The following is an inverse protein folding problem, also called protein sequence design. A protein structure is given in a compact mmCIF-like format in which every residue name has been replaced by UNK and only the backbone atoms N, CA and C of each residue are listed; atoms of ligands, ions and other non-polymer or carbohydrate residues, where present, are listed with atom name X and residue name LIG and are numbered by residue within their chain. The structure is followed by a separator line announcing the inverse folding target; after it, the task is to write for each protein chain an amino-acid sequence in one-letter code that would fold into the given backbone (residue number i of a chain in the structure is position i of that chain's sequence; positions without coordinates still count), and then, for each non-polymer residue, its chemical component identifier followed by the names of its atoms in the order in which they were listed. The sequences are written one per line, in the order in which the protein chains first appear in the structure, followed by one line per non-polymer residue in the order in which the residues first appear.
data_IF_053714060012
#
_entry.id   IF_053714060012
#
_cell.length_a   1.000
_cell.length_b   1.000
_cell.length_c   1.000
_cell.angle_alpha   90.00
_cell.angle_beta   90.00
_cell.angle_gamma   90.00
#
_symmetry.space_group_name_H-M   'P 1'
#
loop_
_entity.id
_entity.type
_entity.pdbx_description
1 polymer ?
#
# COMPACT_ATOMS: atom_id res chain seq x y z
N UNK A 1 19.56 11.18 2.03
CA UNK A 1 19.09 10.37 2.81
C UNK A 1 19.91 9.03 2.98
N UNK A 2 19.87 8.54 1.81
CA UNK A 2 20.23 6.71 1.97
C UNK A 2 22.15 7.01 2.43
N UNK A 3 22.93 8.50 1.84
CA UNK A 3 23.93 9.02 2.43
C UNK A 3 23.71 8.84 3.75
N UNK A 4 23.10 9.95 4.08
CA UNK A 4 22.91 10.07 5.59
C UNK A 4 23.12 9.02 6.73
N UNK A 5 21.63 7.90 6.09
CA UNK A 5 21.61 6.63 7.00
C UNK A 5 23.11 5.92 7.15
N UNK A 6 23.84 6.08 5.70
CA UNK A 6 25.16 5.47 5.79
C UNK A 6 26.56 5.90 6.46
N UNK A 7 26.09 7.32 6.72
CA UNK A 7 27.16 8.54 8.06
C UNK A 7 26.64 7.82 9.07
N UNK A 8 25.29 7.53 9.59
CA UNK A 8 25.13 7.35 10.61
C UNK A 8 25.14 6.20 10.89
N UNK A 9 24.87 4.77 10.52
CA UNK A 9 25.55 3.63 10.53
C UNK A 9 27.29 3.73 10.44
N UNK A 10 28.24 4.40 9.76
CA UNK A 10 29.73 4.04 9.56
C UNK A 10 29.97 5.11 11.02
N UNK A 11 29.37 5.82 11.34
CA UNK A 11 29.87 6.87 12.76
C UNK A 11 29.71 7.01 13.85
N UNK A 12 28.92 5.86 14.31
CA UNK A 12 28.43 6.02 15.46
C UNK A 12 28.55 4.15 15.99
N UNK A 13 29.13 3.42 15.12
CA UNK A 13 29.11 2.01 15.09
C UNK A 13 27.72 1.19 15.68
N UNK A 14 26.37 1.84 15.19
CA UNK A 14 25.19 1.24 15.45
C UNK A 14 25.14 0.35 14.45
N UNK A 15 24.21 -0.72 14.98
CA UNK A 15 23.60 -1.69 14.03
C UNK A 15 22.64 -1.27 13.39
N UNK A 16 21.99 -1.75 11.99
CA UNK A 16 21.34 -1.85 11.72
C UNK A 16 19.81 -1.97 12.39
N UNK A 17 19.74 -3.17 13.30
CA UNK A 17 18.88 -2.51 14.53
C UNK A 17 18.71 -1.48 15.15
N UNK A 18 19.55 -0.63 15.75
CA UNK A 18 19.20 0.47 16.27
C UNK A 18 18.65 1.75 15.55
N UNK A 19 19.61 1.54 14.31
CA UNK A 19 18.76 2.61 13.21
C UNK A 19 17.32 2.36 13.00
N UNK A 20 16.67 1.00 12.89
CA UNK A 20 15.24 1.04 12.90
C UNK A 20 14.72 1.18 13.71
N UNK A 21 14.63 0.68 15.21
CA UNK A 21 14.52 1.12 16.75
C UNK A 21 14.41 2.40 16.84
N UNK A 22 15.43 3.56 16.22
CA UNK A 22 14.82 5.07 16.09
C UNK A 22 14.64 5.26 15.13
N UNK A 23 14.06 4.80 14.10
CA UNK A 23 13.19 5.35 13.28
C UNK A 23 11.45 4.94 13.39
N UNK A 24 11.45 3.81 13.98
CA UNK A 24 10.23 3.17 14.31
C UNK A 24 9.88 4.06 15.76
N UNK A 25 10.82 4.65 16.68
CA UNK A 25 10.59 6.31 17.61
C UNK A 25 10.35 7.17 17.11
N UNK A 26 10.69 7.30 15.60
CA UNK A 26 10.65 8.40 14.82
C UNK A 26 8.72 8.40 14.02
N UNK A 27 8.44 7.24 14.08
CA UNK A 27 6.74 7.38 13.45
C UNK A 27 5.84 7.89 14.72
N UNK A 28 6.33 8.12 16.21
CA UNK A 28 5.87 8.02 17.26
C UNK A 28 5.96 9.73 17.31
N UNK A 29 6.97 10.63 16.52
CA UNK A 29 7.40 11.81 16.75
C UNK A 29 6.38 12.58 17.06
N UNK A 30 6.00 13.53 17.75
CA UNK A 30 5.18 14.92 17.40
C UNK A 30 5.68 16.02 16.24
N UNK A 31 6.57 15.69 15.73
CA UNK A 31 7.28 16.72 14.27
C UNK A 31 6.81 15.55 13.35
N UNK A 32 5.98 16.38 12.16
CA UNK A 32 5.73 15.57 10.78
C UNK A 32 7.10 15.29 10.19
N UNK A 33 7.91 16.22 9.85
CA UNK A 33 9.07 15.87 9.30
C UNK A 33 9.81 14.38 9.77
N UNK A 34 9.83 14.00 11.13
CA UNK A 34 10.78 12.99 11.16
C UNK A 34 9.26 11.72 11.21
N UNK A 35 8.03 11.69 11.38
CA UNK A 35 7.33 10.69 11.08
C UNK A 35 7.36 10.36 9.20
N UNK A 36 7.57 11.72 8.51
CA UNK A 36 7.64 11.26 7.15
C UNK A 36 8.62 10.55 6.68
N UNK A 37 9.98 11.04 7.38
CA UNK A 37 10.95 10.61 6.93
C UNK A 37 11.52 8.99 7.25
N UNK A 38 10.77 8.93 8.53
CA UNK A 38 11.23 7.04 8.87
C UNK A 38 10.18 6.55 8.20
N UNK A 39 8.84 6.74 7.39
CA UNK A 39 8.71 5.98 6.39
C UNK A 39 9.42 5.84 5.16
N UNK A 40 9.91 7.02 4.58
CA UNK A 40 10.70 6.77 3.50
C UNK A 40 11.86 6.43 3.98
N UNK A 41 12.53 6.51 4.92
CA UNK A 41 13.64 5.19 4.87
C UNK A 41 13.41 4.08 5.63
N UNK A 42 12.29 3.41 5.71
CA UNK A 42 11.72 1.74 5.51
C UNK A 42 11.58 1.46 4.28
N UNK A 43 10.91 2.55 3.68
CA UNK A 43 10.95 1.84 2.19
C UNK A 43 11.84 1.88 1.41
N UNK A 44 12.87 2.60 1.94
CA UNK A 44 14.52 2.26 0.78
C UNK A 44 15.47 1.31 1.57
N UNK A 45 15.37 1.29 2.57
CA UNK A 45 15.70 -0.23 3.54
C UNK A 45 15.33 -1.43 2.64
N UNK A 46 13.86 -1.20 3.08
CA UNK A 46 13.23 -3.05 2.42
C UNK A 46 13.87 -3.12 1.06
N UNK A 47 14.37 -2.66 -0.02
CA UNK A 47 14.92 -2.90 -1.04
C UNK A 47 16.40 -3.19 -1.04
N UNK A 48 16.87 -3.47 0.16
CA UNK A 48 18.17 -3.39 0.34
C UNK A 48 18.65 -4.67 1.09
N UNK A 49 17.87 -5.41 1.79
CA UNK A 49 18.22 -6.36 2.58
C UNK A 49 17.36 -7.91 2.44
N UNK A 50 18.05 -8.30 2.60
CA UNK A 50 17.06 -9.69 2.18
C UNK A 50 16.99 -10.43 3.61
N UNK A 51 17.77 -9.90 4.49
CA UNK A 51 17.37 -10.49 6.23
C UNK A 51 16.33 -9.55 7.02
N UNK A 52 15.28 -10.01 6.81
CA UNK A 52 14.12 -9.11 6.92
C UNK A 52 13.41 -9.92 8.16
N UNK A 53 13.83 -11.21 8.41
CA UNK A 53 12.82 -11.64 9.76
C UNK A 53 12.54 -11.36 11.06
N UNK A 54 13.82 -10.84 11.93
CA UNK A 54 13.72 -10.19 12.52
C UNK A 54 13.59 -8.75 13.08
N UNK A 55 13.15 -8.20 11.65
CA UNK A 55 13.09 -6.53 11.36
C UNK A 55 11.11 -6.23 11.12
N UNK A 56 11.02 -7.29 10.46
CA UNK A 56 9.23 -7.35 10.20
C UNK A 56 8.69 -7.10 10.76
N UNK A 57 8.49 -7.00 11.88
CA UNK A 57 7.58 -6.45 13.07
C UNK A 57 7.70 -4.61 13.19
N UNK A 58 8.65 -4.68 13.47
CA UNK A 58 8.69 -3.18 13.96
C UNK A 58 8.89 -2.30 12.43
N UNK A 59 8.70 -2.75 11.02
CA UNK A 59 8.67 -2.16 10.11
C UNK A 59 7.15 -2.32 9.73
N UNK A 60 6.60 -3.41 10.08
CA UNK A 60 5.06 -3.25 9.72
C UNK A 60 4.21 -2.77 10.39
N UNK A 61 4.27 -2.92 11.69
CA UNK A 61 4.12 -2.26 12.67
C UNK A 61 4.33 -0.49 12.43
N UNK A 62 4.95 0.14 12.54
CA UNK A 62 5.11 1.14 11.57
C UNK A 62 4.32 1.63 10.70
N UNK A 63 4.25 1.52 9.69
CA UNK A 63 3.49 1.25 8.54
C UNK A 63 1.97 1.18 9.41
N UNK A 64 1.50 0.41 9.38
CA UNK A 64 0.22 0.12 9.86
C UNK A 64 -0.17 1.29 10.89
N UNK A 65 0.59 1.50 11.45
CA UNK A 65 0.48 2.33 12.91
C UNK A 65 0.43 3.78 12.18
N UNK A 66 1.23 4.25 11.37
CA UNK A 66 0.68 5.47 10.45
C UNK A 66 0.13 5.40 9.84
N UNK A 67 -0.87 4.37 9.63
CA UNK A 67 -2.04 4.50 8.46
C UNK A 67 -3.09 5.16 8.97
N UNK A 68 -2.85 5.87 10.40
CA UNK A 68 -4.01 6.68 11.32
C UNK A 68 -3.26 7.81 12.04
N UNK A 69 -2.14 7.93 11.12
CA UNK A 69 -1.22 9.48 11.51
C UNK A 69 -2.52 10.93 11.37
N UNK A 70 -2.15 11.85 11.47
CA UNK A 70 -3.31 12.80 11.73
C UNK A 70 -2.71 13.92 10.30
N UNK A 71 -1.19 13.36 9.19
CA UNK A 71 -1.43 14.13 8.23
C UNK A 71 -1.74 13.04 6.91
N UNK A 72 -2.47 13.81 6.49
CA UNK A 72 -2.71 12.57 4.85
C UNK A 72 -1.48 12.31 4.02
N UNK A 73 -0.84 13.18 3.85
CA UNK A 73 0.78 12.66 2.99
C UNK A 73 1.24 11.71 4.17
N UNK A 74 1.51 11.41 5.55
CA UNK A 74 2.04 10.39 6.02
C UNK A 74 1.23 9.14 6.03
N UNK A 75 -0.01 9.25 5.98
CA UNK A 75 -0.84 7.99 5.67
C UNK A 75 -0.84 7.36 4.30
N UNK A 76 -1.26 8.29 3.49
CA UNK A 76 -0.08 8.27 1.84
C UNK A 76 0.46 7.16 1.92
N UNK A 77 1.83 7.92 2.72
CA UNK A 77 3.18 7.14 2.29
C UNK A 77 3.20 5.89 2.80
N UNK A 78 2.56 5.90 4.31
CA UNK A 78 2.05 4.55 4.71
C UNK A 78 1.49 3.77 3.63
N UNK A 79 0.41 3.88 3.26
CA UNK A 79 -0.52 2.84 2.40
C UNK A 79 0.22 2.22 1.17
N UNK A 80 1.05 3.13 0.83
CA UNK A 80 1.84 2.56 -0.26
C UNK A 80 3.16 1.66 0.49
N UNK A 81 3.67 2.18 1.49
CA UNK A 81 4.17 1.35 1.97
C UNK A 81 3.81 -0.04 2.53
N UNK A 82 2.51 -0.28 2.92
CA UNK A 82 2.02 -1.52 3.31
C UNK A 82 1.71 -2.48 2.37
N UNK A 83 1.86 -1.81 0.77
CA UNK A 83 1.02 -2.88 0.13
C UNK A 83 2.65 -3.57 -0.56
N UNK A 84 3.77 -2.29 -0.97
CA UNK A 84 5.14 -2.24 -1.11
C UNK A 84 5.44 -3.51 -0.09
N UNK A 85 5.10 -3.31 1.22
CA UNK A 85 5.70 -4.45 2.35
C UNK A 85 5.16 -5.79 1.75
N UNK A 86 3.91 -5.75 1.59
CA UNK A 86 3.17 -7.11 1.32
C UNK A 86 3.52 -7.70 0.23
N UNK A 87 4.12 -6.90 -0.93
CA UNK A 87 4.72 -7.46 -1.85
C UNK A 87 5.64 -8.29 -2.09
N UNK A 88 6.54 -8.07 -0.84
CA UNK A 88 7.73 -8.40 -0.27
C UNK A 88 8.09 -9.52 1.02
N UNK A 89 7.52 -9.40 1.41
CA UNK A 89 7.08 -10.39 2.77
C UNK A 89 5.78 -10.97 3.27
N UNK A 90 6.03 -11.82 2.69
CA UNK A 90 4.48 -13.49 2.75
C UNK A 90 4.34 -13.40 4.16
N UNK A 91 4.72 -12.95 5.18
CA UNK A 91 4.36 -13.19 6.40
C UNK A 91 3.45 -12.17 6.89
N UNK A 92 3.58 -10.59 6.11
CA UNK A 92 2.73 -9.47 6.03
C UNK A 92 1.45 -9.93 6.26
N UNK A 93 1.00 -10.74 5.10
CA UNK A 93 -0.40 -11.16 4.11
C UNK A 93 -1.30 -10.74 4.76
N UNK A 94 -1.71 -11.65 6.29
CA UNK A 94 -2.79 -11.71 7.03
C UNK A 94 -2.76 -9.82 7.87
N UNK A 95 -1.92 -9.01 8.24
CA UNK A 95 -1.89 -8.24 8.64
C UNK A 95 -2.66 -6.97 7.36
N UNK A 96 -1.70 -7.22 6.72
CA UNK A 96 -2.30 -6.48 5.10
C UNK A 96 -3.73 -6.44 4.90
N UNK A 97 -4.14 -7.14 4.36
CA UNK A 97 -5.72 -8.24 4.16
C UNK A 97 -6.47 -7.15 5.58
N UNK A 98 -6.07 -7.16 6.74
CA UNK A 98 -7.13 -6.49 7.37
C UNK A 98 -6.89 -4.94 7.42
N UNK A 99 -5.81 -4.80 6.42
CA UNK A 99 -5.89 -2.96 6.75
C UNK A 99 -6.38 -2.82 5.20
N UNK A 100 -6.56 -3.56 4.14
CA UNK A 100 -7.20 -3.04 2.88
C UNK A 100 -8.20 -1.79 2.68
N UNK A 101 -8.99 -2.31 3.46
CA UNK A 101 -10.62 -1.15 3.56
C UNK A 101 -9.56 0.03 3.72
N UNK A 102 -8.74 0.12 5.05
CA UNK A 102 -8.21 1.60 5.62
C UNK A 102 -7.03 1.89 4.10
N UNK A 103 -6.56 0.93 3.56
CA UNK A 103 -5.61 1.98 2.46
C UNK A 103 -6.42 2.49 1.08
N UNK A 104 -7.91 1.80 0.75
CA UNK A 104 -8.28 1.93 -0.25
C UNK A 104 -9.44 3.58 0.20
N UNK A 105 -9.70 3.41 1.58
CA UNK A 105 -10.03 5.20 1.79
C UNK A 105 -9.08 5.91 1.81
N UNK A 106 -7.86 5.68 2.44
CA UNK A 106 -6.84 6.60 2.35
C UNK A 106 -6.28 7.20 0.40
N UNK A 107 -6.38 5.86 -0.10
CA UNK A 107 -6.19 6.40 -1.53
C UNK A 107 -7.08 6.92 -2.36
N UNK A 108 -8.31 6.88 -2.33
CA UNK A 108 -9.49 7.50 -2.79
C UNK A 108 -9.42 8.78 -1.76
N UNK A 109 -9.07 9.76 -0.68
CA UNK A 109 -8.83 10.73 -1.01
C UNK A 109 -7.61 11.56 -1.41
N UNK A 110 -6.72 10.81 -2.29
CA UNK A 110 -5.37 11.13 -2.61
C UNK A 110 -5.60 11.28 -4.45
N UNK A 111 -6.38 10.96 -4.78
CA UNK A 111 -7.00 10.63 -6.14
C UNK A 111 -7.11 12.33 -6.78
N UNK A 112 -7.05 13.06 -5.66
CA UNK A 112 -6.93 14.68 -6.50
C UNK A 112 -5.92 15.68 -6.30
N UNK A 113 -5.39 15.03 -5.41
CA UNK A 113 -4.06 15.08 -5.12
C UNK A 113 -2.51 15.11 -4.81
N UNK A 114 -2.42 13.44 -5.12
CA UNK A 114 -1.39 12.67 -5.46
C UNK A 114 -1.03 11.78 -6.24
N UNK A 115 -1.44 12.37 -7.26
CA UNK A 115 -1.48 11.16 -8.79
C UNK A 115 -0.64 10.10 -8.83
N UNK A 116 0.91 10.24 -8.47
CA UNK A 116 1.78 9.03 -8.55
C UNK A 116 1.84 8.41 -7.50
N UNK A 117 0.98 8.44 -6.18
CA UNK A 117 0.72 7.91 -5.42
C UNK A 117 -0.11 6.67 -5.14
N UNK A 118 -0.96 7.30 -5.94
CA UNK A 118 -1.85 6.41 -6.35
C UNK A 118 -2.23 5.23 -7.20
N UNK A 119 -1.40 6.15 -8.50
CA UNK A 119 -0.92 4.94 -9.73
C UNK A 119 0.13 4.43 -9.11
N UNK A 120 1.17 4.10 -8.28
CA UNK A 120 2.17 3.34 -7.36
C UNK A 120 0.86 2.49 -6.18
N UNK A 121 0.23 2.96 -5.93
CA UNK A 121 -0.63 1.84 -5.22
C UNK A 121 -1.40 1.14 -6.17
N UNK A 122 -2.25 1.40 -7.11
CA UNK A 122 -2.47 0.14 -8.13
C UNK A 122 -1.47 -0.73 -8.51
N UNK A 123 -0.36 -0.40 -9.12
CA UNK A 123 0.39 -1.05 -9.44
C UNK A 123 0.83 -1.58 -8.49
N UNK A 124 0.98 -1.86 -7.31
CA UNK A 124 1.56 -2.88 -6.35
C UNK A 124 0.19 -3.36 -5.74
N UNK A 125 -0.95 -3.11 -5.97
CA UNK A 125 -1.62 -3.94 -5.58
C UNK A 125 -2.07 -4.59 -7.09
N UNK A 126 -1.69 -4.65 -8.07
CA UNK A 126 -2.19 -5.61 -9.17
C UNK A 126 -1.09 -6.77 -8.96
N UNK A 127 0.08 -6.15 -8.51
CA UNK A 127 1.43 -7.13 -8.13
C UNK A 127 1.24 -8.22 -7.74
N UNK A 128 0.58 -7.89 -6.52
CA UNK A 128 0.00 -8.41 -5.50
C UNK A 128 -1.10 -9.80 -5.30
N UNK A 129 -2.00 -9.09 -6.16
CA UNK A 129 -3.22 -9.73 -6.64
C UNK A 129 -2.73 -10.90 -7.51
N UNK A 130 -1.69 -10.55 -8.47
CA UNK A 130 -1.34 -11.95 -9.40
C UNK A 130 -0.10 -12.47 -9.04
N UNK A 131 0.46 -11.80 -8.07
CA UNK A 131 1.29 -12.89 -7.22
C UNK A 131 1.09 -13.54 -6.61
N UNK A 132 0.02 -13.30 -5.11
CA UNK A 132 -0.97 -14.23 -4.32
C UNK A 132 -2.10 -14.05 -4.29
N UNK A 133 -2.74 -14.22 -5.10
CA UNK A 133 -4.14 -13.93 -5.14
C UNK A 133 -5.54 -14.99 -4.22
N UNK A 134 -4.89 -15.87 -3.04
CA UNK A 134 -5.49 -16.05 -2.32
C UNK A 134 -5.56 -15.21 -1.32
N UNK A 135 -4.20 -14.12 -1.02
CA UNK A 135 -4.36 -13.26 0.11
C UNK A 135 -5.31 -11.93 0.03
N UNK A 136 -5.66 -11.96 -1.48
CA UNK A 136 -6.00 -10.48 -1.53
C UNK A 136 -7.50 -10.97 -1.77
N UNK A 137 -8.71 -9.90 -0.70
CA UNK A 137 -9.79 -10.13 -0.87
C UNK A 137 -10.69 -8.79 -0.63
N UNK A 138 -10.48 -8.57 -1.84
CA UNK A 138 -11.43 -7.27 -1.97
C UNK A 138 -12.92 -7.49 -2.09
N UNK A 139 -13.58 -6.96 -1.01
CA UNK A 139 -14.76 -6.70 -0.72
C UNK A 139 -15.61 -6.02 -1.83
N UNK A 140 -17.24 -6.03 -1.97
CA UNK A 140 -17.85 -4.74 -3.01
C UNK A 140 -17.55 -3.65 -2.79
N UNK A 141 -17.45 -2.86 -1.71
CA UNK A 141 -16.85 -1.35 -0.97
C UNK A 141 -15.73 -0.88 -2.23
N UNK A 142 -15.01 -2.25 -1.48
CA UNK A 142 -13.38 -1.78 -2.58
C UNK A 142 -13.40 -2.00 -4.16
N UNK A 143 -14.39 -2.77 -4.61
CA UNK A 143 -14.48 -3.08 -6.16
C UNK A 143 -15.95 -1.63 -6.66
N UNK A 144 -16.39 -1.04 -5.49
CA UNK A 144 -17.02 0.28 -6.01
C UNK A 144 -16.39 1.30 -5.93
N UNK A 145 -15.40 1.29 -5.11
CA UNK A 145 -14.34 2.23 -5.29
C UNK A 145 -13.69 2.33 -6.35
N UNK A 146 -13.47 1.30 -6.99
CA UNK A 146 -12.43 1.09 -8.11
C UNK A 146 -13.00 1.33 -9.51
N UNK A 147 -14.24 0.97 -9.36
CA UNK A 147 -15.68 1.00 -10.45
C UNK A 147 -15.99 2.69 -10.50
N UNK A 148 -16.47 3.51 -9.43
CA UNK A 148 -16.32 4.69 -9.59
C UNK A 148 -15.07 5.34 -10.36
N UNK A 149 -14.08 5.16 -9.85
CA UNK A 149 -12.87 5.53 -9.96
C UNK A 149 -12.59 5.60 -11.70
N UNK A 150 -13.04 4.34 -11.87
CA UNK A 150 -12.45 3.84 -13.35
C UNK A 150 -14.05 5.05 -14.30
N UNK A 151 -14.41 4.99 -14.10
CA UNK A 151 -15.71 5.71 -14.24
C UNK A 151 -16.07 7.01 -14.40
N UNK A 152 -15.24 7.69 -13.77
CA UNK A 152 -15.37 9.30 -13.33
C UNK A 152 -14.54 10.01 -14.08
N UNK A 153 -15.09 11.09 -15.11
CA UNK A 153 -14.59 11.70 -16.62
C UNK A 153 -13.32 12.60 -15.63
N UNK A 154 -13.24 13.57 -14.41
CA UNK A 154 -12.59 14.10 -13.94
C UNK A 154 -11.05 13.87 -13.49
N UNK A 155 -10.93 11.85 -13.23
CA UNK A 155 -9.93 11.47 -13.03
C UNK A 155 -9.37 10.83 -13.87
N UNK A 156 -7.53 11.27 -13.61
CA UNK A 156 -6.47 11.26 -14.97
C UNK A 156 -6.58 9.71 -15.46
N UNK A 157 -6.46 9.84 -16.85
CA UNK A 157 -6.47 8.55 -17.63
C UNK A 157 -5.93 7.06 -17.03
N UNK A 158 -4.64 7.32 -16.51
CA UNK A 158 -3.84 6.48 -16.38
C UNK A 158 -4.23 5.90 -14.90
N UNK A 159 -4.76 7.25 -13.91
CA UNK A 159 -5.61 6.47 -12.73
C UNK A 159 -6.73 5.47 -12.72
N UNK A 160 -7.58 6.09 -13.88
CA UNK A 160 -8.67 5.08 -14.60
C UNK A 160 -8.05 4.38 -14.97
N UNK A 161 -7.33 3.60 -16.27
CA UNK A 161 -7.10 2.49 -15.88
C UNK A 161 -6.02 1.70 -15.65
N UNK A 162 -5.26 2.22 -14.14
CA UNK A 162 -4.79 1.18 -13.53
C UNK A 162 -6.23 0.44 -12.24
N UNK A 163 -7.12 1.51 -12.00
CA UNK A 163 -8.33 1.42 -11.58
C UNK A 163 -8.99 0.29 -12.08
N UNK A 164 -9.40 0.12 -13.03
CA UNK A 164 -9.73 -0.75 -13.79
C UNK A 164 -8.94 -2.31 -14.43
N UNK A 165 -7.16 -1.72 -14.40
CA UNK A 165 -6.51 -3.34 -14.41
C UNK A 165 -6.81 -3.78 -13.12
N UNK A 166 -6.68 -2.91 -11.70
CA UNK A 166 -6.90 -4.07 -10.39
C UNK A 166 -8.06 -4.66 -10.38
N UNK A 167 -9.03 -4.35 -11.09
CA UNK A 167 -10.55 -5.00 -10.81
C UNK A 167 -10.26 -6.30 -11.33
N UNK A 168 -9.74 -6.10 -13.05
CA UNK A 168 -9.83 -7.30 -13.83
C UNK A 168 -8.51 -8.21 -13.66
N UNK A 169 -7.27 -7.65 -12.78
CA UNK A 169 -6.70 -8.94 -12.13
C UNK A 169 -7.29 -9.53 -10.88
N UNK A 170 -7.94 -8.66 -10.11
CA UNK A 170 -8.83 -9.62 -9.32
C UNK A 170 -9.75 -10.61 -9.86
N UNK A 171 -10.74 -10.52 -10.49
CA UNK A 171 -11.47 -10.68 -11.48
C UNK A 171 -10.68 -12.40 -11.94
N UNK A 172 -9.45 -11.84 -12.79
CA UNK A 172 -9.21 -13.16 -13.46
C UNK A 172 -8.41 -14.09 -12.57
N UNK A 173 -7.77 -14.20 -11.45
CA UNK A 173 -7.41 -14.82 -10.51
C UNK A 173 -8.54 -15.49 -9.50
N UNK A 174 -10.06 -15.00 -9.52
CA UNK A 174 -10.89 -16.01 -8.73
C UNK A 174 -11.44 -17.24 -9.81
N UNK A 175 -12.18 -18.15 -9.11
CA UNK A 175 -13.00 -19.01 -9.41
C UNK A 175 -14.16 -18.37 -10.04
N UNK A 176 -14.19 -18.42 -11.39
CA UNK A 176 -15.33 -17.80 -12.13
C UNK A 176 -16.92 -17.99 -11.63
N UNK A 177 -17.20 -18.84 -10.94
CA UNK A 177 -18.57 -19.58 -10.47
C UNK A 177 -18.47 -18.79 -9.31
N UNK A 178 -17.71 -18.11 -8.56
CA UNK A 178 -17.98 -17.32 -7.04
C UNK A 178 -18.02 -16.29 -7.23
N UNK A 179 -16.73 -15.63 -8.45
CA UNK A 179 -17.08 -13.95 -8.71
C UNK A 179 -17.85 -13.28 -9.65
N UNK A 180 -18.86 -14.48 -10.26
CA UNK A 180 -19.79 -13.91 -10.82
C UNK A 180 -21.63 -13.76 -10.37
N UNK A 181 -21.38 -15.03 -9.34
CA UNK A 181 -22.84 -14.65 -8.09
C UNK A 181 -22.50 -13.52 -7.30
N UNK A 182 -21.01 -13.50 -6.30
CA UNK A 182 -21.44 -12.44 -5.68
C UNK A 182 -20.93 -10.78 -5.92
N UNK A 183 -20.17 -10.87 -7.06
CA UNK A 183 -20.12 -9.54 -7.80
C UNK A 183 -20.68 -9.24 -9.10
N UNK A 184 -22.01 -9.58 -9.20
CA UNK A 184 -23.12 -9.50 -10.17
C UNK A 184 -24.04 -7.97 -10.49
N UNK A 185 -23.73 -7.48 -9.12
CA UNK A 185 -23.92 -5.89 -9.47
C UNK A 185 -23.30 -5.13 -10.05
N UNK A 186 -22.17 -4.87 -9.97
CA UNK A 186 -20.86 -4.63 -9.60
C UNK A 186 -20.35 -4.64 -11.84
N UNK A 187 -20.75 -6.54 -12.01
CA UNK A 187 -20.48 -6.80 -13.40
C UNK A 187 -21.41 -6.00 -14.55
N UNK A 188 -22.74 -5.93 -13.88
CA UNK A 188 -23.35 -5.11 -14.60
C UNK A 188 -23.76 -3.41 -14.72
N UNK A 189 -22.61 -3.35 -13.55
CA UNK A 189 -22.73 -1.86 -14.56
C UNK A 189 -21.12 -1.39 -14.50
N UNK A 190 -20.36 -1.97 -14.76
CA UNK A 190 -19.21 -2.19 -15.76
C UNK A 190 -19.24 -2.77 -17.16
N UNK A 191 -20.39 -3.30 -17.31
CA UNK A 191 -20.76 -3.59 -19.02
C UNK A 191 -21.37 -2.50 -18.88
N UNK A 192 -22.18 -1.49 -18.35
CA UNK A 192 -22.69 -0.29 -19.04
C UNK A 192 -21.67 0.41 -19.35
N UNK A 193 -20.36 0.61 -18.93
CA UNK A 193 -19.43 2.04 -19.37
C UNK A 193 -18.38 1.24 -20.84
N UNK A 194 -18.42 0.15 -20.51
CA UNK A 194 -18.13 -0.42 -22.22
C UNK A 194 -18.42 0.04 -23.34
#
# INVERSE_FOLDING_TARGET
LIASLAILLHRRGNSISDILQMLAGWTQSPVKAQRETSLLCFSRILMISETIENLFEIVSNSFVACLHDNSPVIQQVSAVGCVDFASSCPEFEEIFTMNIPKLFEIIAHCMDTEERAVIRFFELMIQLIEGNPAAINLSAREMDILLEVASHPDYEFQIRNKSLEVMISFAEQRPRSSFLRSNAPFLQNLVKML
#
